data_IF_975376774254
#
_entry.id   IF_975376774254
#
_cell.length_a   1.000
_cell.length_b   1.000
_cell.length_c   1.000
_cell.angle_alpha   90.00
_cell.angle_beta   90.00
_cell.angle_gamma   90.00
#
_symmetry.space_group_name_H-M   'P 1'
#
loop_
_entity.id
_entity.type
_entity.pdbx_description
1 polymer ?
#
# COMPACT_ATOMS: atom_id res chain seq x y z
N UNK A 1 -4.42 17.97 0.43
CA UNK A 1 -4.90 16.33 1.58
C UNK A 1 -3.89 15.78 0.94
N UNK A 2 -3.96 14.52 1.70
CA UNK A 2 -2.91 13.51 1.54
C UNK A 2 -3.00 12.07 1.12
N UNK A 3 -2.77 11.25 0.06
CA UNK A 3 -3.35 10.25 -0.03
C UNK A 3 -1.77 8.84 0.50
N UNK A 4 -2.55 8.05 0.27
CA UNK A 4 -1.68 7.29 0.62
C UNK A 4 -0.68 6.27 -0.14
N UNK A 5 0.11 5.51 -0.52
CA UNK A 5 0.71 4.59 -1.53
C UNK A 5 1.41 3.72 -0.87
N UNK A 6 1.70 2.55 -1.92
CA UNK A 6 1.90 1.50 -1.47
C UNK A 6 2.88 0.58 -2.06
N UNK A 7 3.92 0.28 -2.03
CA UNK A 7 4.84 -0.69 -2.71
C UNK A 7 4.20 -2.17 -2.29
N UNK A 8 3.73 -2.85 -2.58
CA UNK A 8 3.45 -3.78 -2.36
C UNK A 8 3.71 -5.46 -3.54
N UNK A 9 4.72 -6.61 -2.40
CA UNK A 9 4.96 -7.16 -3.19
C UNK A 9 4.58 -8.69 -2.62
N UNK A 10 4.23 -9.90 -3.79
CA UNK A 10 3.13 -10.90 -3.34
C UNK A 10 4.00 -11.78 -4.04
N UNK A 11 3.66 -13.12 -3.86
CA UNK A 11 4.12 -13.93 -4.93
C UNK A 11 2.69 -15.05 -5.29
N UNK A 12 3.16 -15.71 -6.41
CA UNK A 12 1.71 -15.42 -6.99
C UNK A 12 2.35 -17.13 -7.84
N UNK A 13 1.24 -17.93 -8.17
CA UNK A 13 2.03 -18.96 -9.16
C UNK A 13 1.43 -18.76 -10.74
N UNK A 14 2.70 -18.73 -11.17
CA UNK A 14 2.73 -18.59 -12.78
C UNK A 14 3.57 -19.88 -13.42
N UNK A 15 2.17 -20.97 -14.12
CA UNK A 15 2.15 -22.09 -15.05
C UNK A 15 2.97 -22.83 -13.86
N UNK A 16 2.45 -23.05 -12.56
CA UNK A 16 3.01 -23.92 -11.68
C UNK A 16 4.42 -23.58 -10.97
N UNK A 17 4.83 -22.56 -11.09
CA UNK A 17 6.02 -21.91 -10.13
C UNK A 17 5.73 -20.60 -9.41
N UNK A 18 6.54 -20.66 -8.40
CA UNK A 18 6.37 -19.70 -7.78
C UNK A 18 6.91 -18.50 -8.48
N UNK A 19 6.28 -17.41 -8.67
CA UNK A 19 6.82 -15.83 -9.13
C UNK A 19 6.62 -15.03 -8.09
N UNK A 20 7.70 -13.50 -7.84
CA UNK A 20 7.70 -12.95 -6.98
C UNK A 20 7.53 -11.51 -8.00
N UNK A 21 6.53 -10.91 -7.49
CA UNK A 21 5.79 -9.39 -8.30
C UNK A 21 5.35 -8.41 -7.20
N UNK A 22 5.74 -7.05 -7.43
CA UNK A 22 5.73 -5.90 -6.87
C UNK A 22 4.81 -4.84 -7.77
N UNK A 23 4.05 -4.46 -7.36
CA UNK A 23 3.59 -3.17 -7.43
C UNK A 23 2.96 -2.19 -6.62
N UNK A 24 3.07 -1.04 -7.81
CA UNK A 24 2.71 0.02 -6.54
C UNK A 24 0.80 0.77 -5.97
N UNK A 25 0.51 0.39 -5.53
CA UNK A 25 -0.86 0.42 -5.01
C UNK A 25 -1.29 2.36 -4.63
N UNK A 26 -2.29 2.25 -5.05
CA UNK A 26 -2.44 4.25 -4.57
C UNK A 26 -4.15 3.81 -4.08
N UNK A 27 -4.27 3.87 -2.54
CA UNK A 27 -5.41 3.83 -1.89
C UNK A 27 -6.39 5.15 -2.21
N UNK A 28 -7.35 5.09 -2.66
CA UNK A 28 -8.50 5.95 -2.35
C UNK A 28 -8.46 7.09 -1.58
N UNK A 29 -7.82 6.55 -0.23
CA UNK A 29 -8.42 7.57 1.06
C UNK A 29 -8.12 8.63 0.84
N UNK A 30 -8.64 10.06 1.50
CA UNK A 30 -7.98 10.72 1.20
C UNK A 30 -7.85 11.70 3.07
N UNK A 31 -6.91 12.35 3.40
CA UNK A 31 -6.62 12.50 4.93
C UNK A 31 -6.76 14.16 4.94
N UNK A 32 -6.91 14.40 6.00
CA UNK A 32 -6.24 15.93 5.61
C UNK A 32 -4.44 16.61 6.79
N UNK A 33 -4.38 15.55 7.31
CA UNK A 33 -3.46 15.33 8.17
C UNK A 33 -2.43 14.09 7.15
N UNK A 34 -1.15 14.36 7.65
CA UNK A 34 -0.07 13.68 6.94
C UNK A 34 0.08 12.18 8.00
N UNK A 35 -0.30 12.73 9.33
CA UNK A 35 -0.34 11.67 10.42
C UNK A 35 -1.62 11.17 10.46
N UNK A 36 -2.92 11.55 10.17
CA UNK A 36 -3.72 10.50 9.58
C UNK A 36 -3.18 8.76 8.65
N UNK A 37 -2.90 9.96 7.38
CA UNK A 37 -2.26 8.95 6.39
C UNK A 37 -1.72 7.91 7.08
N UNK A 38 -0.46 8.07 7.29
CA UNK A 38 0.60 7.07 7.95
C UNK A 38 -0.05 6.42 9.38
N UNK A 39 -1.05 6.95 10.25
CA UNK A 39 -1.66 5.70 10.99
C UNK A 39 -2.70 5.15 10.28
N UNK A 40 -3.72 4.98 9.16
CA UNK A 40 -4.14 4.44 8.50
C UNK A 40 -3.04 3.44 7.91
N UNK A 41 -1.63 3.59 6.90
CA UNK A 41 -1.17 2.93 6.62
C UNK A 41 -0.44 1.48 7.46
N UNK A 42 -0.38 2.03 8.79
CA UNK A 42 0.29 1.16 9.64
C UNK A 42 -0.70 0.45 9.95
N UNK A 43 -2.35 0.73 10.12
CA UNK A 43 -3.48 -0.56 10.27
C UNK A 43 -3.76 -1.65 9.34
N UNK A 44 -3.42 -0.81 7.82
CA UNK A 44 -3.37 -1.26 6.83
C UNK A 44 -2.65 -2.66 7.17
N UNK A 45 -1.03 -2.43 7.17
CA UNK A 45 -0.16 -3.25 7.31
C UNK A 45 -0.22 -4.41 8.37
N UNK A 46 -1.13 -4.14 9.49
CA UNK A 46 -0.91 -5.16 10.55
C UNK A 46 -2.46 -5.90 10.87
N UNK A 47 -3.50 -5.67 9.81
CA UNK A 47 -4.16 -5.60 9.90
C UNK A 47 -5.56 -6.04 8.70
N UNK A 48 -5.06 -5.77 7.66
CA UNK A 48 -5.91 -5.73 6.85
C UNK A 48 -4.97 -6.15 4.93
N UNK A 49 -3.79 -6.43 5.02
CA UNK A 49 -2.90 -6.70 4.25
C UNK A 49 -3.10 -8.31 4.26
N UNK A 50 -3.29 -9.06 3.22
CA UNK A 50 -3.45 -10.39 2.83
C UNK A 50 -2.19 -11.16 3.59
N UNK A 51 -2.25 -12.39 3.56
CA UNK A 51 -0.56 -13.05 3.99
C UNK A 51 0.12 -12.93 2.93
N UNK A 52 -0.15 -13.44 1.47
CA UNK A 52 0.69 -13.39 0.16
C UNK A 52 1.43 -12.31 0.21
N UNK A 53 1.03 -10.94 0.59
CA UNK A 53 1.21 -10.16 0.44
C UNK A 53 2.50 -9.23 1.05
N UNK A 54 3.24 -8.18 0.75
CA UNK A 54 3.93 -7.31 1.77
C UNK A 54 4.04 -6.37 1.17
N UNK A 55 4.17 -5.38 2.35
CA UNK A 55 4.49 -3.99 1.78
C UNK A 55 5.92 -4.05 2.07
N UNK A 56 6.82 -3.12 1.10
CA UNK A 56 8.04 -3.10 0.99
C UNK A 56 8.25 -1.53 1.67
N UNK A 57 7.53 -0.72 0.71
CA UNK A 57 7.60 0.83 1.11
C UNK A 57 5.93 1.71 1.39
N UNK A 58 6.01 2.49 2.15
CA UNK A 58 4.23 3.24 2.19
C UNK A 58 5.01 4.70 2.07
N UNK A 59 3.97 5.26 1.83
CA UNK A 59 4.23 7.20 2.28
C UNK A 59 3.13 7.92 1.75
N UNK A 60 3.00 8.76 2.19
CA UNK A 60 1.98 9.44 2.59
C UNK A 60 1.96 10.81 1.51
N UNK A 61 1.82 11.04 0.63
CA UNK A 61 1.82 11.90 -0.32
C UNK A 61 1.24 13.12 -0.61
N UNK A 62 1.14 14.75 -0.94
CA UNK A 62 0.52 15.55 -0.82
C UNK A 62 -0.20 15.81 -2.04
N UNK A 63 -1.58 15.17 -2.26
CA UNK A 63 -2.61 14.89 -3.86
C UNK A 63 -2.74 16.81 -3.86
N UNK A 64 -2.54 17.22 -4.97
CA UNK A 64 -3.08 17.91 -5.89
C UNK A 64 -4.85 17.96 -5.85
N UNK A 65 -5.36 19.08 -5.70
CA UNK A 65 -6.58 19.47 -5.95
C UNK A 65 -6.62 19.70 -7.19
N UNK A 66 -7.18 18.59 -8.44
CA UNK A 66 -7.55 18.99 -9.25
C UNK A 66 -9.02 19.95 -9.55
#
# INVERSE_FOLDING_TARGET
>A
MFKAMALICGVWMVNGEPRQQCFTHMFKWQFETKQQCESKLIQYRMYEIPKNYKIILDDCVLAKKS
#
